data_IF_016207407039
#
_entry.id   IF_016207407039
#
_cell.length_a   1.000
_cell.length_b   1.000
_cell.length_c   1.000
_cell.angle_alpha   90.00
_cell.angle_beta   90.00
_cell.angle_gamma   90.00
#
_symmetry.space_group_name_H-M   'P 1'
#
loop_
_entity.id
_entity.type
_entity.pdbx_description
1 polymer ?
#
# COMPACT_ATOMS: atom_id res chain seq x y z
N UNK A 1 -1.88 -65.69 61.09
CA UNK A 1 -1.08 -64.73 60.80
C UNK A 1 -0.71 -64.41 59.16
N UNK A 2 -1.48 -63.16 58.75
CA UNK A 2 -1.58 -62.77 57.08
C UNK A 2 -1.22 -60.99 57.22
N UNK A 3 -0.21 -60.90 56.40
CA UNK A 3 -0.29 -59.90 55.72
C UNK A 3 -0.50 -59.33 54.49
N UNK A 4 -1.94 -58.49 54.70
CA UNK A 4 -1.77 -58.10 53.55
C UNK A 4 -1.08 -56.71 53.12
N UNK A 5 -0.82 -56.59 52.33
CA UNK A 5 -0.15 -55.56 51.54
C UNK A 5 -0.66 -54.36 50.52
N UNK A 6 -1.39 -53.57 51.12
CA UNK A 6 -2.31 -52.26 50.43
C UNK A 6 -1.52 -51.58 49.50
N UNK A 7 -1.84 -52.26 47.83
CA UNK A 7 -0.93 -51.12 47.07
C UNK A 7 -1.94 -49.75 46.71
N UNK A 8 -1.35 -48.75 47.68
CA UNK A 8 -1.51 -46.99 46.87
C UNK A 8 -1.28 -47.17 45.15
N UNK A 9 -2.25 -47.10 44.84
CA UNK A 9 -2.63 -46.19 43.29
C UNK A 9 -2.76 -44.86 43.22
N UNK A 10 -1.56 -44.42 43.06
CA UNK A 10 -1.21 -42.88 42.63
C UNK A 10 -1.81 -42.60 41.25
N UNK A 11 -3.37 -42.03 41.19
CA UNK A 11 -3.09 -41.39 39.58
C UNK A 11 -2.77 -40.30 39.45
N UNK A 12 -2.04 -40.17 38.66
CA UNK A 12 -1.79 -38.95 38.05
C UNK A 12 -2.25 -38.09 37.19
N UNK A 13 -3.59 -37.22 37.53
CA UNK A 13 -4.43 -36.71 36.54
C UNK A 13 -3.12 -35.38 35.69
N UNK A 14 -2.96 -35.58 34.02
CA UNK A 14 -2.29 -34.88 33.61
C UNK A 14 -3.08 -33.84 33.15
N UNK A 15 -3.15 -32.66 33.70
CA UNK A 15 -3.93 -31.41 32.94
C UNK A 15 -3.02 -30.80 32.00
N UNK A 16 -3.83 -31.30 30.58
CA UNK A 16 -3.75 -30.85 29.50
C UNK A 16 -3.97 -29.47 29.28
N UNK A 17 -3.14 -28.09 29.86
CA UNK A 17 -3.66 -26.98 29.39
C UNK A 17 -3.43 -26.55 27.95
N UNK A 18 -4.56 -26.31 27.58
CA UNK A 18 -4.74 -25.57 25.96
C UNK A 18 -4.53 -24.33 26.11
N UNK A 19 -2.77 -23.89 25.58
CA UNK A 19 -2.81 -22.64 25.64
C UNK A 19 -3.09 -22.13 23.94
N UNK A 20 -4.83 -21.69 23.67
CA UNK A 20 -5.07 -20.99 22.90
C UNK A 20 -3.99 -19.65 22.14
N UNK A 21 -3.37 -19.97 21.19
CA UNK A 21 -2.63 -18.82 20.51
C UNK A 21 -3.53 -17.71 19.95
N UNK A 22 -3.56 -16.64 20.56
CA UNK A 22 -4.19 -15.82 20.02
C UNK A 22 -3.48 -15.14 19.00
N UNK A 23 -3.55 -16.01 17.82
CA UNK A 23 -2.77 -15.25 16.45
C UNK A 23 -3.44 -13.59 15.99
N UNK A 24 -2.03 -12.54 16.31
CA UNK A 24 -2.68 -11.50 16.24
C UNK A 24 -3.24 -11.72 14.72
N UNK A 25 -4.76 -10.66 14.61
CA UNK A 25 -5.24 -10.87 13.34
C UNK A 25 -4.43 -9.38 12.14
N UNK A 26 -3.69 -9.87 11.83
CA UNK A 26 -3.49 -8.51 10.72
C UNK A 26 -4.15 -8.37 10.09
N UNK A 27 -4.86 -7.30 10.25
CA UNK A 27 -5.69 -5.88 9.27
C UNK A 27 -5.11 -5.96 8.17
N UNK A 28 -5.27 -6.42 7.07
CA UNK A 28 -4.76 -6.59 5.63
C UNK A 28 -5.47 -5.07 5.48
N UNK A 29 -5.11 -3.78 5.93
CA UNK A 29 -5.20 -3.29 4.76
C UNK A 29 -5.09 -3.02 3.39
N UNK A 30 -4.26 -3.88 2.45
CA UNK A 30 -3.50 -3.92 1.64
C UNK A 30 -4.82 -5.28 0.92
N UNK A 31 -4.42 -5.51 -0.30
CA UNK A 31 -5.75 -6.40 -0.89
C UNK A 31 -5.84 -7.60 -0.42
N UNK A 32 -6.86 -7.67 0.17
CA UNK A 32 -7.39 -9.11 0.81
C UNK A 32 -8.07 -9.98 -0.43
N UNK A 33 -7.80 -10.84 -0.06
CA UNK A 33 -7.94 -12.17 -1.19
C UNK A 33 -7.92 -11.56 -2.32
N UNK A 34 -6.83 -11.13 -2.91
CA UNK A 34 -6.50 -10.89 -4.41
C UNK A 34 -6.32 -12.15 -5.10
N UNK A 35 -6.70 -12.32 -6.11
CA UNK A 35 -6.64 -13.19 -7.62
C UNK A 35 -5.61 -12.41 -8.72
N UNK A 36 -4.39 -13.30 -8.70
CA UNK A 36 -3.68 -12.56 -10.25
C UNK A 36 -4.47 -13.22 -11.37
N UNK A 37 -4.26 -12.69 -12.12
CA UNK A 37 -4.76 -13.13 -13.57
C UNK A 37 -4.16 -14.66 -13.67
N UNK A 38 -5.01 -15.50 -14.01
CA UNK A 38 -4.12 -16.67 -14.64
C UNK A 38 -3.60 -16.91 -16.17
N UNK A 39 -4.69 -15.74 -16.99
CA UNK A 39 -4.06 -15.36 -18.49
C UNK A 39 -3.36 -14.33 -19.15
N UNK A 40 -2.71 -14.36 -19.91
CA UNK A 40 -2.17 -12.80 -20.60
C UNK A 40 -2.67 -11.55 -20.05
N UNK A 41 -2.37 -10.58 -19.70
CA UNK A 41 -2.70 -9.27 -19.20
C UNK A 41 -2.40 -8.69 -20.74
N UNK A 42 -2.86 -7.65 -20.72
CA UNK A 42 -2.74 -6.81 -21.71
C UNK A 42 -2.10 -5.47 -21.57
N UNK A 43 -0.86 -5.26 -22.44
CA UNK A 43 -0.32 -3.99 -22.42
C UNK A 43 -0.78 -2.89 -22.83
N UNK A 44 -1.45 -2.18 -22.29
CA UNK A 44 -1.93 -0.71 -23.17
C UNK A 44 -0.73 0.24 -23.47
N UNK A 45 -1.06 1.09 -24.88
CA UNK A 45 -0.23 2.00 -25.36
C UNK A 45 -0.50 2.80 -23.87
N UNK A 46 0.78 3.87 -24.29
CA UNK A 46 0.45 4.99 -22.92
C UNK A 46 0.71 6.06 -23.74
N UNK A 47 0.24 7.37 -23.92
CA UNK A 47 0.31 8.34 -24.27
C UNK A 47 0.88 9.58 -23.36
N UNK A 48 1.90 10.31 -23.62
CA UNK A 48 2.49 11.26 -23.22
C UNK A 48 1.39 12.21 -22.48
N UNK A 49 1.32 12.97 -21.47
CA UNK A 49 0.85 14.07 -20.58
C UNK A 49 1.17 14.85 -20.20
N UNK A 50 1.92 15.46 -20.38
CA UNK A 50 3.09 15.97 -20.24
C UNK A 50 4.48 15.96 -20.68
N UNK A 51 5.46 17.20 -20.13
CA UNK A 51 6.79 17.00 -21.01
C UNK A 51 7.96 16.47 -20.39
N UNK A 52 8.61 15.94 -21.15
CA UNK A 52 10.09 15.22 -20.66
C UNK A 52 11.25 15.67 -19.71
N UNK A 53 10.92 15.64 -18.26
CA UNK A 53 11.71 16.55 -17.34
C UNK A 53 13.26 15.63 -16.80
N UNK A 54 13.82 15.44 -17.54
CA UNK A 54 15.40 14.84 -16.40
C UNK A 54 15.88 15.97 -15.69
N UNK A 55 16.36 15.88 -14.24
CA UNK A 55 16.44 16.09 -13.16
C UNK A 55 17.03 15.44 -12.12
N UNK A 56 18.18 15.38 -11.50
CA UNK A 56 18.65 14.55 -10.55
C UNK A 56 17.88 14.22 -9.90
N UNK A 57 17.71 13.00 -9.30
CA UNK A 57 17.04 12.06 -7.99
C UNK A 57 17.35 13.07 -6.89
N UNK A 58 16.45 13.19 -6.09
CA UNK A 58 16.68 13.31 -4.81
C UNK A 58 16.34 12.60 -3.89
N UNK A 59 15.10 11.87 -4.44
CA UNK A 59 14.46 10.64 -3.42
C UNK A 59 13.08 10.31 -3.96
N UNK A 60 12.38 10.02 -3.21
CA UNK A 60 11.09 8.95 -3.99
C UNK A 60 10.05 9.21 -3.29
N UNK A 61 8.87 9.14 -3.86
CA UNK A 61 7.64 8.88 -3.25
C UNK A 61 6.34 8.08 -3.60
N UNK A 62 6.08 7.04 -2.58
CA UNK A 62 5.14 5.65 -2.86
C UNK A 62 4.20 6.35 -2.19
N UNK A 63 3.46 6.13 -3.63
CA UNK A 63 1.91 7.04 -3.82
C UNK A 63 0.79 5.85 -3.48
N UNK A 64 0.10 5.88 -2.90
CA UNK A 64 -0.88 4.68 -2.12
C UNK A 64 -2.65 5.54 -2.14
N UNK A 65 -3.09 4.90 -2.86
CA UNK A 65 -4.69 5.15 -3.04
C UNK A 65 -5.10 4.65 -1.94
N UNK A 66 -6.19 5.39 -1.99
CA UNK A 66 -7.35 4.77 -0.69
C UNK A 66 -8.60 4.07 -1.54
N UNK A 67 -8.51 2.60 -2.27
CA UNK A 67 -9.60 1.75 -2.87
C UNK A 67 -11.17 2.47 -2.55
N UNK A 68 -11.20 2.27 -1.46
CA UNK A 68 -12.93 2.69 -1.00
C UNK A 68 -13.27 3.52 -1.34
N UNK A 69 -12.48 4.71 -1.25
CA UNK A 69 -12.92 6.37 -1.88
C UNK A 69 -12.82 6.53 -3.80
N UNK A 70 -11.42 5.66 -3.89
CA UNK A 70 -11.46 5.65 -5.29
C UNK A 70 -12.49 4.93 -6.09
N UNK A 71 -13.06 4.51 -5.81
CA UNK A 71 -14.43 3.15 -6.46
C UNK A 71 -15.81 3.73 -6.21
N UNK A 72 -15.56 4.74 -5.29
CA UNK A 72 -16.73 5.54 -4.60
C UNK A 72 -17.81 6.12 -6.49
N UNK A 73 -18.63 5.37 -6.25
CA UNK A 73 -19.18 5.93 -8.14
C UNK A 73 -18.48 5.21 -9.04
N UNK A 74 -17.61 4.55 -9.19
CA UNK A 74 -16.98 3.74 -10.37
C UNK A 74 -17.19 2.34 -10.36
N UNK A 75 -17.93 1.56 -9.37
CA UNK A 75 -18.24 0.12 -9.70
C UNK A 75 -18.43 -0.53 -10.84
N UNK A 76 -19.23 0.23 -11.49
CA UNK A 76 -19.30 0.10 -12.81
C UNK A 76 -18.86 0.11 -13.96
N UNK A 77 -17.75 0.77 -13.71
CA UNK A 77 -16.64 1.39 -14.73
C UNK A 77 -16.05 0.00 -15.69
N UNK A 78 -15.97 -0.34 -16.58
CA UNK A 78 -14.82 -1.36 -17.35
C UNK A 78 -13.62 -0.91 -16.73
N UNK A 79 -13.06 0.16 -17.23
CA UNK A 79 -11.45 0.43 -16.76
C UNK A 79 -11.52 0.10 -15.40
N UNK A 80 -12.04 0.62 -14.23
CA UNK A 80 -11.47 -0.12 -12.80
C UNK A 80 -12.35 -1.40 -12.15
N UNK A 81 -12.95 -1.79 -13.33
CA UNK A 81 -13.30 -3.45 -12.63
C UNK A 81 -12.93 -4.64 -11.84
N UNK A 82 -11.11 -4.32 -12.10
CA UNK A 82 -10.57 -4.85 -11.47
C UNK A 82 -10.38 -4.59 -10.39
N UNK A 83 -10.21 -3.04 -9.48
CA UNK A 83 -10.21 -2.49 -8.32
C UNK A 83 -11.74 -2.25 -7.69
N UNK A 84 -12.66 -2.23 -8.27
CA UNK A 84 -13.81 -1.78 -7.88
C UNK A 84 -15.08 -2.68 -7.71
N UNK A 85 -15.03 -3.91 -8.74
CA UNK A 85 -16.05 -4.86 -8.26
C UNK A 85 -16.20 -5.73 -7.41
N UNK A 86 -14.98 -5.88 -6.49
CA UNK A 86 -14.98 -6.82 -5.16
C UNK A 86 -14.47 -8.24 -6.32
N UNK A 87 -14.53 -8.19 -7.77
CA UNK A 87 -14.33 -10.04 -7.91
C UNK A 87 -12.77 -10.33 -8.21
N UNK A 88 -11.94 -9.56 -7.71
CA UNK A 88 -10.42 -9.77 -8.10
C UNK A 88 -9.82 -9.70 -6.54
N UNK A 89 -10.78 -9.23 -5.72
CA UNK A 89 -10.31 -9.08 -4.11
C UNK A 89 -11.13 -7.78 -3.61
N UNK A 90 -10.62 -7.64 -2.92
CA UNK A 90 -10.92 -6.44 -1.77
C UNK A 90 -10.06 -5.55 -1.42
N UNK A 91 -9.56 -4.36 -1.82
CA UNK A 91 -9.05 -3.58 -2.02
C UNK A 91 -8.22 -2.69 -0.86
N UNK A 92 -7.73 -2.38 0.02
CA UNK A 92 -8.09 -0.89 0.83
C UNK A 92 -6.83 -0.04 -0.09
N UNK A 93 -5.25 -0.12 0.45
CA UNK A 93 -4.52 0.53 -0.05
C UNK A 93 -3.99 0.35 -0.96
N UNK A 94 -3.65 0.82 -2.57
CA UNK A 94 -2.87 0.30 -3.43
C UNK A 94 -1.80 0.95 -4.08
N UNK A 95 -0.86 0.81 -4.60
CA UNK A 95 -0.08 1.47 -4.57
C UNK A 95 -0.39 1.70 -6.56
N UNK A 96 -0.39 3.51 -6.04
CA UNK A 96 -0.66 4.23 -6.92
C UNK A 96 0.70 4.24 -8.08
N UNK A 97 1.71 4.93 -7.47
CA UNK A 97 3.03 4.93 -8.15
C UNK A 97 4.33 4.53 -7.37
N UNK A 98 5.38 4.77 -7.81
CA UNK A 98 6.74 5.14 -7.15
C UNK A 98 7.35 6.25 -7.72
N UNK A 99 7.38 7.37 -7.18
CA UNK A 99 7.85 8.38 -8.10
C UNK A 99 8.96 8.89 -8.19
N UNK A 100 9.99 9.28 -8.36
CA UNK A 100 11.39 9.96 -8.46
C UNK A 100 11.27 11.76 -8.66
N UNK A 101 11.54 12.17 -7.28
CA UNK A 101 11.51 13.11 -6.54
C UNK A 101 12.82 13.82 -7.26
N UNK A 102 12.92 15.45 -7.11
CA UNK A 102 13.57 15.93 -7.97
C UNK A 102 13.42 17.18 -6.86
N UNK A 103 14.63 18.34 -7.00
CA UNK A 103 14.94 19.58 -6.31
C UNK A 103 13.50 20.69 -7.01
N UNK A 104 12.09 21.10 -6.03
CA UNK A 104 11.47 22.15 -7.16
C UNK A 104 10.79 21.19 -8.33
N UNK A 105 10.81 20.23 -8.60
CA UNK A 105 10.25 19.72 -10.12
C UNK A 105 10.27 18.11 -9.39
N UNK A 106 9.97 17.41 -10.57
CA UNK A 106 10.44 15.79 -10.21
C UNK A 106 10.80 15.40 -11.99
N UNK A 107 11.24 14.52 -11.97
CA UNK A 107 11.69 14.18 -13.09
C UNK A 107 10.44 13.11 -13.88
N UNK A 108 10.34 13.25 -15.00
CA UNK A 108 9.07 12.38 -15.54
C UNK A 108 9.30 12.18 -17.25
N UNK A 109 8.45 10.95 -17.82
CA UNK A 109 8.57 10.55 -19.25
C UNK A 109 10.04 10.89 -19.77
N UNK A 110 11.66 10.43 -19.02
CA UNK A 110 12.63 9.90 -19.31
C UNK A 110 12.60 8.89 -20.15
N UNK A 111 13.37 8.99 -21.51
CA UNK A 111 13.73 7.87 -22.91
C UNK A 111 13.29 6.10 -21.99
N UNK A 112 12.43 5.69 -22.34
CA UNK A 112 12.10 4.43 -21.70
C UNK A 112 13.01 3.64 -22.90
N UNK A 113 14.03 2.11 -22.31
CA UNK A 113 14.28 1.43 -23.43
C UNK A 113 12.86 0.27 -23.84
N UNK A 114 12.06 0.38 -23.16
CA UNK A 114 10.85 -0.45 -23.71
C UNK A 114 9.93 -0.48 -22.72
N UNK A 115 8.21 -1.31 -23.42
CA UNK A 115 7.33 -0.99 -22.85
C UNK A 115 7.54 -2.30 -21.83
N UNK A 116 6.37 -2.55 -20.79
CA UNK A 116 6.95 -3.93 -20.01
C UNK A 116 5.77 -4.81 -20.52
N UNK A 117 6.16 -6.11 -20.10
CA UNK A 117 5.54 -6.92 -20.86
C UNK A 117 4.48 -7.93 -19.86
N UNK A 118 3.42 -8.37 -20.49
CA UNK A 118 2.45 -8.75 -19.78
C UNK A 118 2.68 -9.44 -18.43
N UNK A 119 4.24 -10.40 -18.73
CA UNK A 119 4.48 -11.31 -17.65
C UNK A 119 5.22 -9.96 -16.38
N UNK A 120 5.55 -8.96 -16.68
CA UNK A 120 5.99 -7.84 -16.08
C UNK A 120 5.09 -6.99 -15.58
N UNK A 121 3.85 -7.51 -15.83
CA UNK A 121 2.45 -6.41 -15.11
C UNK A 121 1.72 -7.33 -14.16
N UNK A 122 1.47 -8.73 -14.68
CA UNK A 122 0.37 -9.73 -14.24
C UNK A 122 0.84 -9.89 -12.46
N UNK A 123 2.11 -10.02 -11.75
CA UNK A 123 2.41 -10.43 -10.77
C UNK A 123 2.19 -9.30 -9.48
N UNK A 124 2.05 -7.97 -10.75
CA UNK A 124 1.67 -6.49 -9.73
C UNK A 124 0.50 -6.17 -9.43
N UNK A 125 -0.75 -6.81 -10.47
CA UNK A 125 -1.91 -6.62 -10.04
C UNK A 125 -2.63 -6.97 -8.80
N UNK A 126 -1.95 -7.20 -7.73
CA UNK A 126 -2.35 -7.25 -6.34
C UNK A 126 -2.11 -6.02 -5.44
N UNK A 127 -0.54 -5.43 -6.08
CA UNK A 127 -0.13 -3.75 -5.82
C UNK A 127 -0.95 -3.02 -6.05
N UNK A 128 -1.03 -3.05 -7.32
CA UNK A 128 -1.72 -1.85 -8.33
C UNK A 128 -2.51 -2.50 -9.35
N UNK A 129 -4.26 -3.00 -9.17
CA UNK A 129 -5.41 -3.26 -9.70
C UNK A 129 -5.60 -2.52 -11.14
N UNK A 130 -4.51 -2.23 -11.81
CA UNK A 130 -4.49 -1.61 -13.24
C UNK A 130 -3.50 -2.22 -14.09
N UNK A 131 -3.81 -2.28 -15.33
CA UNK A 131 -2.32 -2.87 -16.27
C UNK A 131 -1.96 -1.48 -16.77
N UNK A 132 -3.09 -0.98 -16.99
CA UNK A 132 -3.12 0.19 -17.34
C UNK A 132 -1.91 2.03 -16.47
N UNK A 133 -2.42 1.70 -15.15
CA UNK A 133 -1.65 2.22 -14.27
C UNK A 133 -0.36 1.77 -14.02
N UNK A 134 -0.19 0.53 -13.91
CA UNK A 134 1.20 0.12 -13.97
C UNK A 134 1.85 0.12 -15.21
N UNK A 135 1.53 0.53 -16.44
CA UNK A 135 2.28 0.57 -17.99
C UNK A 135 2.60 2.31 -18.05
N UNK A 136 1.48 3.11 -17.25
CA UNK A 136 1.76 4.76 -17.30
C UNK A 136 2.97 5.01 -15.92
N UNK A 137 3.05 4.22 -14.91
CA UNK A 137 3.75 4.78 -13.79
C UNK A 137 5.34 4.17 -14.67
N UNK A 138 5.36 3.04 -15.31
CA UNK A 138 6.73 2.77 -15.58
C UNK A 138 6.85 3.30 -16.22
N UNK A 139 6.17 3.92 -17.67
CA UNK A 139 6.48 4.92 -18.65
C UNK A 139 7.37 6.27 -17.92
N UNK A 140 6.26 6.95 -17.26
CA UNK A 140 6.35 8.37 -16.79
C UNK A 140 7.63 8.36 -16.13
N UNK A 141 7.56 7.34 -15.21
CA UNK A 141 8.30 7.97 -13.58
C UNK A 141 8.99 6.59 -13.46
N UNK A 142 8.62 5.14 -13.63
CA UNK A 142 9.76 4.43 -13.79
C UNK A 142 11.47 4.55 -14.39
N UNK A 143 10.94 4.43 -15.50
CA UNK A 143 11.87 4.91 -16.52
C UNK A 143 12.95 6.00 -16.33
N UNK A 144 12.41 7.26 -15.31
CA UNK A 144 14.11 7.73 -14.82
C UNK A 144 14.10 7.16 -13.58
N UNK A 145 14.82 5.98 -13.16
CA UNK A 145 14.38 5.71 -11.93
C UNK A 145 15.60 4.14 -12.60
N UNK A 146 15.53 3.77 -13.44
CA UNK A 146 15.94 2.54 -13.42
C UNK A 146 15.89 2.39 -15.22
N UNK A 147 16.59 1.14 -15.86
CA UNK A 147 16.86 0.87 -17.14
C UNK A 147 15.91 -0.19 -17.56
N UNK A 148 14.60 -0.91 -16.63
CA UNK A 148 13.88 -1.72 -16.91
C UNK A 148 12.53 -1.71 -16.14
N UNK A 149 11.51 -1.88 -16.79
CA UNK A 149 10.32 -2.12 -15.77
C UNK A 149 10.12 -3.30 -15.45
N UNK A 150 10.78 -4.38 -15.28
CA UNK A 150 10.92 -5.27 -14.22
C UNK A 150 11.50 -4.93 -12.56
N UNK A 151 12.63 -4.46 -12.37
CA UNK A 151 13.39 -3.58 -11.98
C UNK A 151 12.32 -2.56 -11.07
N UNK A 152 11.79 -1.38 -11.47
CA UNK A 152 11.18 -0.92 -11.31
C UNK A 152 9.77 -1.39 -10.30
N UNK A 153 9.07 -2.40 -11.22
CA UNK A 153 7.98 -2.78 -10.43
C UNK A 153 8.52 -4.03 -8.99
N UNK A 154 9.78 -4.48 -9.53
CA UNK A 154 10.76 -5.20 -7.91
C UNK A 154 10.48 -3.73 -6.65
N UNK A 155 11.58 -2.64 -7.06
CA UNK A 155 11.50 -2.27 -6.17
C UNK A 155 9.87 -1.45 -5.20
N UNK A 156 9.42 -1.32 -6.32
CA UNK A 156 7.91 -0.57 -5.52
C UNK A 156 7.62 -1.53 -4.63
N UNK A 157 7.48 -3.49 -5.11
CA UNK A 157 6.73 -4.56 -4.48
C UNK A 157 7.51 -4.24 -2.95
N UNK A 158 9.42 -4.33 -3.19
CA UNK A 158 9.95 -4.43 -1.81
C UNK A 158 9.41 -3.31 -0.61
N UNK A 159 9.34 -2.46 -0.94
CA UNK A 159 8.71 -1.28 -0.75
C UNK A 159 7.24 -1.16 0.47
N UNK A 160 6.50 -1.55 -1.40
CA UNK A 160 4.59 -2.29 -0.74
C UNK A 160 5.16 -3.15 0.58
N UNK A 161 5.52 -4.43 0.09
CA UNK A 161 5.67 -5.56 1.03
C UNK A 161 6.69 -4.89 2.43
N UNK A 162 7.30 -4.08 2.50
CA UNK A 162 7.84 -3.85 3.84
C UNK A 162 6.90 -3.11 4.79
N UNK A 163 5.53 -2.32 4.43
CA UNK A 163 4.76 -1.56 4.92
C UNK A 163 4.02 -2.78 6.25
N UNK A 164 3.81 -1.92 7.27
CA UNK A 164 2.81 -2.48 7.91
C UNK A 164 1.65 -1.58 8.28
N UNK A 165 0.24 -2.17 8.29
CA UNK A 165 -0.76 -1.15 7.88
C UNK A 165 -1.37 -1.60 9.81
N UNK A 166 -1.94 -0.21 10.09
CA UNK A 166 -2.91 -0.11 11.72
C UNK A 166 -4.06 -0.50 10.56
N UNK A 167 -5.09 -0.95 11.95
CA UNK A 167 -6.22 -1.33 11.47
C UNK A 167 -7.57 0.05 10.90
N UNK A 168 -7.14 0.23 9.73
CA UNK A 168 -7.95 1.68 9.00
C UNK A 168 -9.39 1.27 9.24
N UNK A 169 -9.88 0.51 9.44
CA UNK A 169 -11.69 0.43 9.42
C UNK A 169 -12.12 0.84 11.35
N UNK A 170 -11.44 0.26 11.81
CA UNK A 170 -10.83 0.95 13.27
C UNK A 170 -11.00 2.73 13.25
N UNK A 171 -9.76 3.07 12.25
CA UNK A 171 -9.70 4.57 12.55
C UNK A 171 -10.77 5.34 11.96
N UNK A 172 -11.43 4.80 11.09
CA UNK A 172 -12.37 5.82 10.21
C UNK A 172 -13.54 5.41 10.75
N UNK A 173 -13.39 4.60 12.04
CA UNK A 173 -15.02 4.97 13.29
C UNK A 173 -14.11 6.16 14.73
N UNK A 174 -13.14 6.47 13.93
CA UNK A 174 -12.97 7.72 15.58
C UNK A 174 -13.78 8.51 14.88
N UNK A 175 -13.99 9.69 16.26
CA UNK A 175 -14.62 10.98 16.38
C UNK A 175 -14.18 11.69 15.89
N UNK A 176 -14.17 13.02 14.91
CA UNK A 176 -12.77 14.32 15.04
C UNK A 176 -11.90 13.76 14.44
N UNK A 177 -12.04 12.46 13.79
CA UNK A 177 -10.33 12.01 13.63
C UNK A 177 -9.63 13.55 12.53
N UNK A 178 -8.18 13.20 12.87
CA UNK A 178 -7.49 14.08 12.50
C UNK A 178 -5.97 13.59 11.27
N UNK A 179 -5.63 14.38 10.38
CA UNK A 179 -4.76 13.86 9.41
C UNK A 179 -3.12 13.09 10.24
N UNK A 180 -2.99 14.30 11.44
CA UNK A 180 -2.01 13.62 12.47
C UNK A 180 -2.25 12.06 13.16
N UNK A 181 -3.46 12.06 13.72
CA UNK A 181 -3.91 10.79 13.94
C UNK A 181 -3.53 9.76 13.08
N UNK A 182 -4.10 9.81 11.96
CA UNK A 182 -3.65 9.13 10.83
C UNK A 182 -1.90 8.93 10.37
N UNK A 183 -1.34 9.90 10.67
CA UNK A 183 -0.18 9.67 10.58
C UNK A 183 0.85 9.25 11.67
N UNK A 184 0.28 9.34 12.90
CA UNK A 184 0.81 8.24 13.96
C UNK A 184 0.64 7.11 13.96
N UNK A 185 -0.74 6.85 13.56
CA UNK A 185 -1.05 5.22 13.75
C UNK A 185 -0.52 4.70 12.66
N UNK A 186 0.03 5.33 11.48
CA UNK A 186 1.31 4.23 10.63
C UNK A 186 2.60 4.25 10.89
N UNK A 187 2.94 5.58 11.67
CA UNK A 187 4.39 5.77 11.96
C UNK A 187 4.67 4.36 13.18
N UNK A 188 3.68 4.77 14.30
CA UNK A 188 3.58 3.43 15.48
C UNK A 188 3.27 1.83 14.79
N UNK A 189 3.13 1.83 13.82
CA UNK A 189 3.06 0.49 13.04
C UNK A 189 3.87 -0.07 12.44
N UNK A 190 4.89 1.46 12.11
CA UNK A 190 6.40 0.82 11.11
C UNK A 190 7.24 1.40 11.72
N UNK A 191 8.53 0.47 12.20
CA UNK A 191 9.64 0.84 12.39
C UNK A 191 10.38 1.94 11.80
N UNK A 192 11.09 2.80 12.26
CA UNK A 192 12.15 3.92 11.35
C UNK A 192 11.02 4.85 10.95
N UNK A 193 9.84 4.71 10.74
CA UNK A 193 8.91 5.72 10.13
C UNK A 193 8.32 6.81 11.45
N UNK A 194 8.61 8.06 10.94
CA UNK A 194 7.99 9.50 11.73
C UNK A 194 6.54 9.87 11.14
N UNK A 195 5.84 10.62 12.30
CA UNK A 195 4.44 11.27 11.66
C UNK A 195 4.91 11.96 10.09
N UNK A 196 5.99 12.59 10.07
CA UNK A 196 6.36 13.63 9.09
C UNK A 196 6.75 13.28 7.76
N UNK A 197 7.44 11.74 7.69
CA UNK A 197 7.36 11.28 6.88
C UNK A 197 6.09 10.44 5.38
N UNK A 198 5.13 11.31 6.04
CA UNK A 198 3.82 10.43 5.74
C UNK A 198 3.20 11.77 5.14
N UNK A 199 2.83 12.06 4.21
CA UNK A 199 1.77 12.71 3.59
C UNK A 199 0.48 12.28 3.59
N UNK A 200 -0.39 12.75 3.38
CA UNK A 200 -1.80 12.85 3.40
C UNK A 200 -2.50 13.62 1.81
N UNK A 201 -3.37 13.08 0.92
CA UNK A 201 -4.29 13.56 0.50
C UNK A 201 -5.81 13.23 0.22
N UNK A 202 -6.75 14.85 0.79
CA UNK A 202 -7.90 14.90 0.65
C UNK A 202 -8.25 15.18 -0.39
N UNK A 203 -9.95 14.74 -0.27
CA UNK A 203 -10.68 15.48 -1.68
C UNK A 203 -11.53 17.11 -0.71
N UNK A 204 -11.99 17.76 -1.74
CA UNK A 204 -12.84 19.02 -0.93
C UNK A 204 -13.32 18.80 0.26
N UNK A 205 -14.47 17.74 0.22
CA UNK A 205 -14.71 17.18 1.30
C UNK A 205 -14.17 16.50 2.82
N UNK A 206 -12.53 16.54 2.53
CA UNK A 206 -12.22 15.79 3.48
C UNK A 206 -12.19 14.80 3.68
N UNK A 207 -12.00 13.85 2.72
CA UNK A 207 -12.05 12.73 2.42
C UNK A 207 -10.99 11.78 1.93
N UNK A 208 -10.03 11.04 2.74
CA UNK A 208 -8.93 10.45 2.63
C UNK A 208 -8.76 9.88 1.14
N UNK A 209 -7.85 10.49 0.27
CA UNK A 209 -7.86 9.42 -0.89
C UNK A 209 -6.72 9.15 -1.59
N UNK A 210 -5.39 9.43 -0.46
CA UNK A 210 -3.89 8.82 -1.36
C UNK A 210 -2.99 9.45 -0.17
N UNK A 211 -2.25 7.89 0.13
CA UNK A 211 -0.97 8.72 1.39
C UNK A 211 0.09 8.36 0.44
N UNK A 212 0.94 9.54 0.83
CA UNK A 212 1.97 9.79 0.33
C UNK A 212 3.69 9.00 1.29
N UNK A 213 4.33 8.33 1.32
CA UNK A 213 5.11 7.92 1.86
C UNK A 213 6.48 8.36 1.19
N UNK A 214 7.62 9.54 2.08
CA UNK A 214 8.59 10.22 1.12
C UNK A 214 9.79 8.99 1.90
N UNK A 215 10.54 8.84 0.54
CA UNK A 215 11.63 8.04 0.68
C UNK A 215 13.09 8.88 0.16
N UNK A 216 14.25 8.87 0.61
CA UNK A 216 15.69 9.33 0.35
C UNK A 216 16.15 8.59 -0.82
N UNK A 217 17.14 9.03 -1.20
CA UNK A 217 17.73 8.32 -2.34
C UNK A 217 18.05 6.90 -2.09
N UNK A 218 18.51 6.41 -0.62
CA UNK A 218 18.97 4.99 -0.14
C UNK A 218 17.42 4.34 0.34
N UNK A 219 16.25 4.99 0.21
CA UNK A 219 15.02 4.07 0.44
C UNK A 219 14.88 4.17 1.63
N UNK A 220 15.35 4.95 2.30
CA UNK A 220 14.81 5.09 4.00
C UNK A 220 13.81 6.05 4.20
N UNK A 221 12.92 6.54 5.13
CA UNK A 221 12.14 7.35 5.21
C UNK A 221 12.42 8.96 5.29
N UNK A 222 12.17 9.64 4.91
CA UNK A 222 12.64 11.07 5.54
C UNK A 222 11.22 11.78 5.56
N UNK A 223 11.43 13.17 5.99
CA UNK A 223 10.14 14.09 5.59
C UNK A 223 9.66 14.65 4.72
N UNK A 224 8.48 14.41 4.30
CA UNK A 224 7.75 14.94 2.92
C UNK A 224 8.25 16.39 3.26
N UNK A 225 8.09 17.19 1.94
CA UNK A 225 7.98 18.38 1.89
C UNK A 225 6.55 19.23 2.07
N UNK A 226 6.65 20.34 1.66
CA UNK A 226 4.82 21.19 2.03
C UNK A 226 4.02 20.55 0.96
N UNK A 227 4.66 19.89 -0.12
CA UNK A 227 3.62 19.68 -1.23
C UNK A 227 3.43 18.50 -0.73
N UNK A 228 4.26 17.75 -0.13
CA UNK A 228 3.72 15.71 -0.04
C UNK A 228 3.07 15.79 1.02
N UNK A 229 3.52 16.47 1.58
CA UNK A 229 2.66 16.18 3.36
C UNK A 229 1.28 16.85 3.40
N UNK A 230 0.85 17.58 3.08
CA UNK A 230 -1.07 17.94 2.18
C UNK A 230 -1.19 18.77 3.92
N UNK A 231 -2.33 18.22 4.16
CA UNK A 231 -3.18 18.80 5.32
C UNK A 231 -2.67 18.97 6.15
N UNK A 232 -2.57 19.97 7.32
CA UNK A 232 -2.03 19.94 8.71
C UNK A 232 -2.47 18.59 9.44
N UNK A 233 -1.71 18.48 10.54
CA UNK A 233 -2.12 17.54 11.60
C UNK A 233 -3.19 17.94 12.32
N UNK A 234 -3.60 19.41 12.67
CA UNK A 234 -4.84 19.68 12.97
C UNK A 234 -6.21 19.21 12.17
N UNK A 235 -5.99 19.09 11.02
CA UNK A 235 -6.77 19.33 9.62
C UNK A 235 -7.98 17.66 10.18
N UNK A 236 -9.41 17.98 10.02
CA UNK A 236 -10.02 17.23 10.33
C UNK A 236 -10.43 15.96 9.12
N UNK A 237 -9.97 14.70 8.99
CA UNK A 237 -10.38 14.13 7.91
C UNK A 237 -11.32 12.87 8.20
N UNK A 238 -12.12 12.26 6.69
CA UNK A 238 -12.88 11.00 7.24
C UNK A 238 -12.04 10.11 6.30
N UNK A 239 -12.54 8.80 6.33
CA UNK A 239 -12.22 7.64 5.71
C UNK A 239 -13.36 7.02 5.41
N UNK A 240 -13.45 6.91 3.88
CA UNK A 240 -14.73 5.90 3.61
C UNK A 240 -14.00 4.91 3.29
N UNK A 241 -14.96 3.76 3.95
CA UNK A 241 -15.16 2.50 4.48
C UNK A 241 -15.59 1.60 3.13
N UNK A 242 -16.12 2.03 2.28
CA UNK A 242 -16.69 0.97 1.12
C UNK A 242 -18.30 0.88 1.74
N UNK A 243 -19.09 0.44 0.78
CA UNK A 243 -20.14 -0.28 1.24
C UNK A 243 -20.15 -1.82 1.61
#
# INVERSE_FOLDING_TARGET
MGHESGHLRLTVRFAVAAALALAPNVAAAQAYQCRVPQGPVSVPAVPRDGPVRQVPVTGYTLALTWSPEYCRGREGRAADRRQCSGRAGRFGFVVHGLWPEGRGTWPQWCPAARAPTSRELAPNLCMTPSAALLAHEWTKHGACMVDAPGKYFKVSRILWNSLRWPDFDRIARADNLTAGQIRTAFAEANRHWEPEHVGLVVNERGWLKEMRLCYGRDFMPTACDRRRFGPPDSAPVKIWRGL
#
